data_IF_271448441657
#
_entry.id   IF_271448441657
#
_cell.length_a   1.000
_cell.length_b   1.000
_cell.length_c   1.000
_cell.angle_alpha   90.00
_cell.angle_beta   90.00
_cell.angle_gamma   90.00
#
_symmetry.space_group_name_H-M   'P 1'
#
loop_
_entity.id
_entity.type
_entity.pdbx_description
1 polymer ?
#
# COMPACT_ATOMS: atom_id res chain seq x y z
N UNK A 1 8.95 -15.23 -20.10
CA UNK A 1 9.76 -16.25 -20.29
C UNK A 1 10.71 -15.79 -18.51
N UNK A 2 10.93 -17.19 -18.33
CA UNK A 2 12.12 -16.93 -17.33
C UNK A 2 13.38 -16.90 -18.04
N UNK A 3 14.60 -16.70 -17.12
CA UNK A 3 15.95 -16.31 -17.89
C UNK A 3 16.48 -17.96 -18.15
N UNK A 4 16.32 -18.90 -17.42
CA UNK A 4 16.85 -20.35 -18.06
C UNK A 4 16.76 -20.84 -19.38
N UNK A 5 15.19 -20.72 -19.75
CA UNK A 5 14.84 -20.87 -21.09
C UNK A 5 15.29 -19.65 -21.84
N UNK A 6 15.54 -18.27 -21.89
CA UNK A 6 16.07 -17.40 -22.52
C UNK A 6 17.72 -17.83 -23.08
N UNK A 7 18.15 -19.03 -21.78
CA UNK A 7 20.07 -19.31 -22.19
C UNK A 7 19.57 -20.25 -22.52
N UNK A 8 18.95 -20.87 -22.91
CA UNK A 8 18.91 -22.13 -23.55
C UNK A 8 18.37 -21.99 -25.16
N UNK A 9 17.28 -20.81 -25.53
CA UNK A 9 17.02 -20.47 -26.75
C UNK A 9 18.33 -19.76 -27.26
N UNK A 10 19.24 -18.84 -27.11
CA UNK A 10 20.27 -18.21 -27.34
C UNK A 10 20.86 -19.48 -27.07
N UNK A 11 21.42 -20.48 -26.52
CA UNK A 11 22.11 -21.17 -26.69
C UNK A 11 21.51 -22.47 -27.93
N UNK A 12 20.65 -22.48 -28.29
CA UNK A 12 20.27 -22.57 -29.87
C UNK A 12 20.45 -22.15 -31.55
N UNK A 13 21.08 -20.98 -30.78
CA UNK A 13 21.24 -20.45 -31.76
C UNK A 13 21.83 -20.94 -32.77
N UNK A 14 23.03 -21.24 -32.15
CA UNK A 14 24.48 -21.99 -32.99
C UNK A 14 24.17 -23.28 -33.91
N UNK A 15 23.11 -24.11 -32.94
CA UNK A 15 22.49 -24.93 -33.97
C UNK A 15 22.12 -24.75 -35.63
N UNK A 16 21.17 -23.48 -35.44
CA UNK A 16 20.44 -22.52 -36.52
C UNK A 16 21.62 -22.86 -37.81
N UNK A 17 22.78 -21.20 -37.27
CA UNK A 17 23.75 -20.79 -37.85
C UNK A 17 25.29 -21.23 -38.17
N UNK A 18 25.62 -22.01 -37.50
CA UNK A 18 26.98 -22.55 -37.58
C UNK A 18 27.90 -21.81 -36.95
N UNK A 19 29.28 -22.35 -36.58
CA UNK A 19 30.72 -21.81 -36.17
C UNK A 19 30.62 -20.28 -35.84
N UNK A 20 30.77 -19.80 -36.93
CA UNK A 20 30.77 -18.03 -36.76
C UNK A 20 29.52 -17.64 -36.85
N UNK A 21 28.65 -16.52 -36.51
CA UNK A 21 28.03 -15.83 -36.63
C UNK A 21 27.37 -14.42 -35.48
N UNK A 22 27.89 -13.34 -36.59
CA UNK A 22 27.12 -12.40 -36.22
C UNK A 22 25.56 -12.35 -35.77
N UNK A 23 24.91 -12.30 -34.53
CA UNK A 23 23.98 -12.61 -34.13
C UNK A 23 22.92 -11.44 -34.53
N UNK A 24 22.11 -11.14 -34.91
CA UNK A 24 21.55 -9.79 -35.24
C UNK A 24 21.47 -9.42 -34.05
N UNK A 25 21.77 -8.06 -33.49
CA UNK A 25 21.02 -7.47 -32.22
C UNK A 25 19.42 -7.44 -31.91
N UNK A 26 19.09 -7.08 -32.68
CA UNK A 26 17.54 -6.79 -33.13
C UNK A 26 16.91 -8.81 -32.43
N UNK A 27 17.23 -9.72 -32.83
CA UNK A 27 17.15 -11.35 -32.43
C UNK A 27 17.46 -11.26 -30.98
N UNK A 28 18.50 -11.07 -30.52
CA UNK A 28 18.43 -11.06 -29.06
C UNK A 28 17.62 -10.01 -28.27
N UNK A 29 17.69 -8.90 -28.70
CA UNK A 29 16.97 -7.82 -28.03
C UNK A 29 15.60 -8.49 -27.99
N UNK A 30 14.88 -8.89 -28.95
CA UNK A 30 13.33 -9.33 -29.10
C UNK A 30 13.40 -10.46 -28.15
N UNK A 31 14.08 -11.37 -27.69
CA UNK A 31 14.41 -12.51 -27.00
C UNK A 31 14.42 -12.02 -25.17
N UNK A 32 15.17 -10.64 -25.40
CA UNK A 32 15.48 -10.21 -24.08
C UNK A 32 13.67 -9.57 -23.76
N UNK A 33 13.35 -8.77 -24.57
CA UNK A 33 11.82 -8.29 -24.10
C UNK A 33 10.77 -9.66 -23.80
N UNK A 34 10.85 -10.32 -23.75
CA UNK A 34 10.42 -11.76 -23.48
C UNK A 34 10.37 -12.09 -22.15
N UNK A 35 11.38 -11.80 -21.47
CA UNK A 35 11.85 -12.28 -19.88
C UNK A 35 11.07 -10.92 -19.03
N UNK A 36 10.08 -12.21 -18.45
CA UNK A 36 9.42 -11.54 -17.54
C UNK A 36 9.94 -10.19 -16.36
N UNK A 37 10.14 -9.25 -16.59
CA UNK A 37 10.18 -8.44 -15.17
C UNK A 37 9.56 -9.21 -14.13
N UNK A 38 9.98 -9.22 -12.94
CA UNK A 38 9.73 -9.48 -11.73
C UNK A 38 8.65 -8.57 -11.36
N UNK A 39 7.57 -8.52 -11.48
CA UNK A 39 6.41 -7.75 -11.07
C UNK A 39 6.53 -7.34 -9.70
N UNK A 40 6.32 -5.80 -9.99
CA UNK A 40 6.37 -5.34 -8.37
C UNK A 40 5.16 -5.55 -7.22
N UNK A 41 4.90 -6.00 -6.30
CA UNK A 41 3.78 -6.14 -4.96
C UNK A 41 2.96 -5.28 -4.45
N UNK A 42 2.10 -5.76 -3.97
CA UNK A 42 1.10 -4.49 -3.96
C UNK A 42 1.44 -5.01 -1.84
N UNK A 43 1.87 -3.78 -1.15
CA UNK A 43 2.08 -4.27 0.25
C UNK A 43 1.40 -2.83 1.12
N UNK A 44 1.00 -3.00 1.79
CA UNK A 44 0.72 -1.89 2.65
C UNK A 44 1.37 -0.49 3.12
N UNK A 45 0.50 0.72 3.17
CA UNK A 45 1.36 1.91 3.35
C UNK A 45 2.54 1.46 4.30
N UNK A 46 1.92 1.31 5.90
CA UNK A 46 2.94 1.18 6.72
C UNK A 46 4.14 0.52 6.38
N UNK A 47 3.91 -0.55 5.50
CA UNK A 47 5.05 -1.64 5.28
C UNK A 47 5.85 -0.96 4.74
N UNK A 48 5.81 0.53 3.22
CA UNK A 48 6.08 1.21 2.66
C UNK A 48 6.51 2.07 3.27
N UNK A 49 6.02 3.16 4.76
CA UNK A 49 6.74 3.78 5.39
C UNK A 49 8.20 2.82 5.73
N UNK A 50 8.15 2.07 6.64
CA UNK A 50 9.33 1.05 6.67
C UNK A 50 10.33 0.79 5.85
N UNK A 51 10.00 -0.05 4.84
CA UNK A 51 11.14 -0.16 3.48
C UNK A 51 12.08 1.50 3.32
N UNK A 52 10.98 2.61 3.29
CA UNK A 52 11.53 3.89 3.01
C UNK A 52 12.11 4.29 4.49
N UNK A 53 12.34 3.77 5.12
CA UNK A 53 12.99 4.65 6.18
C UNK A 53 14.32 3.85 6.17
N UNK A 54 14.40 2.41 6.24
CA UNK A 54 15.84 1.81 6.31
C UNK A 54 16.26 1.88 4.95
N UNK A 55 15.89 1.99 4.08
CA UNK A 55 16.42 2.39 2.72
C UNK A 55 17.19 4.07 2.70
N UNK A 56 16.53 5.01 3.31
CA UNK A 56 17.00 5.85 3.47
C UNK A 56 18.46 5.60 4.44
N UNK A 57 18.58 5.14 5.23
CA UNK A 57 19.49 4.88 6.36
C UNK A 57 20.47 3.94 5.91
N UNK A 58 20.82 3.63 4.51
CA UNK A 58 21.45 2.60 3.79
C UNK A 58 21.59 1.42 4.69
N UNK A 59 20.79 0.84 5.13
CA UNK A 59 20.31 -0.53 6.43
C UNK A 59 20.00 -1.33 5.23
N UNK A 60 19.92 -2.96 5.60
CA UNK A 60 19.95 -3.91 5.02
C UNK A 60 18.50 -4.34 5.24
N UNK A 61 17.79 -5.52 4.21
CA UNK A 61 16.42 -6.02 4.29
C UNK A 61 16.59 -6.66 5.35
N UNK A 62 17.33 -7.25 6.16
CA UNK A 62 17.71 -7.79 7.62
C UNK A 62 17.09 -6.85 8.62
N UNK A 63 17.48 -5.59 8.45
CA UNK A 63 16.86 -4.54 9.71
C UNK A 63 15.76 -4.13 9.29
N UNK A 64 15.12 -4.34 8.28
CA UNK A 64 13.91 -3.88 8.18
C UNK A 64 12.64 -4.76 8.31
N UNK A 65 13.25 -6.23 8.55
CA UNK A 65 12.69 -7.41 8.87
C UNK A 65 12.24 -7.34 10.51
N UNK A 66 13.60 -7.00 10.57
CA UNK A 66 13.73 -7.18 12.03
C UNK A 66 12.84 -5.49 13.33
N UNK A 67 12.41 -5.20 12.18
CA UNK A 67 11.33 -3.60 12.37
C UNK A 67 10.03 -4.66 13.70
N UNK A 68 9.56 -5.87 12.80
CA UNK A 68 8.38 -6.21 13.73
C UNK A 68 9.03 -6.67 14.95
N UNK A 69 10.33 -6.19 16.05
CA UNK A 69 10.55 -6.53 17.02
C UNK A 69 10.37 -4.83 17.96
N UNK A 70 9.85 -4.12 17.11
CA UNK A 70 10.05 -2.44 17.66
C UNK A 70 8.20 -1.73 17.59
N UNK A 71 7.97 -2.66 16.11
CA UNK A 71 6.71 -2.16 15.50
C UNK A 71 5.52 -3.21 15.59
N UNK A 72 4.80 -2.68 16.47
CA UNK A 72 3.44 -3.73 16.91
C UNK A 72 2.32 -4.21 15.54
N UNK A 73 2.16 -3.50 14.71
CA UNK A 73 1.58 -3.00 13.31
C UNK A 73 1.97 -4.42 12.27
N UNK A 74 3.58 -3.96 12.48
CA UNK A 74 4.26 -4.93 12.00
C UNK A 74 4.28 -5.93 11.81
N UNK A 75 4.79 -6.52 13.06
CA UNK A 75 4.63 -7.94 13.98
C UNK A 75 3.08 -8.63 13.98
N UNK A 76 2.77 -8.36 13.90
CA UNK A 76 1.15 -8.96 13.72
C UNK A 76 0.77 -8.83 11.80
N UNK A 77 1.16 -7.83 11.24
CA UNK A 77 0.80 -8.33 9.83
C UNK A 77 1.79 -9.23 9.28
N UNK A 78 3.08 -9.29 9.63
CA UNK A 78 4.29 -10.46 8.89
C UNK A 78 3.87 -11.99 9.22
N UNK A 79 3.34 -12.29 10.04
CA UNK A 79 3.39 -13.94 10.22
C UNK A 79 1.67 -13.99 9.72
N UNK A 80 0.55 -13.17 9.98
CA UNK A 80 -0.70 -13.42 9.52
C UNK A 80 -1.03 -13.16 7.96
N UNK A 81 -0.15 -12.52 7.22
CA UNK A 81 -0.77 -11.93 5.54
C UNK A 81 0.00 -12.90 5.20
N UNK A 82 -0.52 -13.29 3.86
CA UNK A 82 -0.12 -14.54 3.00
C UNK A 82 1.27 -13.75 2.34
N UNK A 83 2.19 -14.65 2.45
CA UNK A 83 3.25 -14.33 1.78
C UNK A 83 3.72 -13.08 2.32
N UNK A 84 3.66 -12.63 3.39
CA UNK A 84 4.07 -11.37 3.69
C UNK A 84 5.52 -11.24 3.81
N UNK A 85 6.29 -12.24 4.14
CA UNK A 85 8.19 -12.01 4.33
C UNK A 85 8.72 -11.74 2.85
N UNK A 86 8.12 -12.80 2.22
CA UNK A 86 8.08 -12.23 0.47
C UNK A 86 7.36 -11.30 -0.13
N UNK A 87 6.72 -10.61 0.08
CA UNK A 87 5.89 -9.51 -0.25
C UNK A 87 7.17 -7.96 -0.18
N UNK A 88 7.72 -8.33 1.27
CA UNK A 88 8.87 -7.42 2.04
C UNK A 88 10.11 -7.80 0.78
N UNK A 89 10.49 -8.45 0.86
CA UNK A 89 11.56 -9.14 0.18
C UNK A 89 11.56 -8.38 -1.53
N UNK A 90 10.26 -9.14 -1.73
CA UNK A 90 10.73 -8.36 -3.39
C UNK A 90 10.18 -7.19 -3.44
N UNK A 91 9.37 -6.39 -2.40
CA UNK A 91 9.12 -4.71 -2.56
C UNK A 91 10.73 -4.02 -2.39
N UNK A 92 11.31 -4.69 -1.81
CA UNK A 92 12.80 -4.38 -1.40
C UNK A 92 13.49 -4.09 -2.63
N UNK A 93 13.78 -5.13 -2.96
CA UNK A 93 14.58 -5.57 -4.63
C UNK A 93 13.87 -5.13 -5.47
N UNK A 94 12.44 -4.79 -6.31
CA UNK A 94 12.16 -5.11 -7.14
C UNK A 94 11.16 -3.76 -6.89
N UNK A 95 10.91 -3.37 -5.90
CA UNK A 95 9.83 -2.03 -5.70
C UNK A 95 8.40 -2.77 -5.76
N UNK A 96 7.37 -1.71 -5.15
CA UNK A 96 6.48 -1.83 -4.84
C UNK A 96 5.08 -1.48 -5.14
N UNK A 97 4.27 -1.63 -5.24
CA UNK A 97 2.48 -0.45 -5.33
C UNK A 97 2.03 -0.33 -3.96
N UNK A 98 1.83 0.97 -3.18
CA UNK A 98 1.31 0.51 -2.45
C UNK A 98 -0.57 0.40 -2.18
N UNK A 99 -0.93 -0.53 -1.09
CA UNK A 99 -2.63 -0.47 -1.20
C UNK A 99 -2.80 0.64 -0.86
N UNK A 100 -4.08 1.25 -1.85
CA UNK A 100 -4.86 1.93 -1.24
C UNK A 100 -5.88 1.79 0.04
N UNK A 101 -5.38 3.07 1.63
CA UNK A 101 -5.84 2.74 2.23
C UNK A 101 -7.46 2.31 2.54
N UNK A 102 -8.30 1.78 2.71
CA UNK A 102 -9.35 1.86 2.90
C UNK A 102 -10.02 3.02 3.68
N UNK A 103 -10.86 3.68 3.28
CA UNK A 103 -11.59 4.97 3.99
C UNK A 103 -12.92 4.17 4.18
N UNK A 104 -13.52 4.65 5.05
CA UNK A 104 -14.82 4.37 5.80
C UNK A 104 -15.67 5.76 6.06
N UNK A 105 -16.55 5.79 5.32
CA UNK A 105 -18.24 6.61 5.92
C UNK A 105 -18.63 6.32 7.88
N UNK A 106 -18.33 6.95 8.25
CA UNK A 106 -19.00 6.42 9.82
C UNK A 106 -20.06 7.06 10.20
N UNK A 107 -21.39 6.51 10.66
CA UNK A 107 -22.45 7.09 10.58
C UNK A 107 -23.35 6.51 12.41
N UNK A 108 -23.10 7.34 13.19
CA UNK A 108 -23.73 7.29 14.64
C UNK A 108 -25.28 7.29 14.38
N UNK A 109 -25.95 6.05 14.17
CA UNK A 109 -27.50 6.09 13.94
C UNK A 109 -28.29 6.42 15.31
N UNK A 110 -29.31 7.46 15.12
CA UNK A 110 -30.00 8.42 15.88
C UNK A 110 -31.19 8.57 15.53
N UNK A 111 -32.39 7.54 15.72
CA UNK A 111 -33.77 7.00 15.36
C UNK A 111 -34.48 8.72 15.82
N UNK A 112 -34.72 9.45 16.53
CA UNK A 112 -35.45 10.07 16.73
C UNK A 112 -34.96 12.21 15.98
N UNK A 113 -33.79 12.42 15.81
CA UNK A 113 -33.17 13.24 15.26
C UNK A 113 -32.25 13.47 14.10
N UNK A 114 -32.38 12.70 13.52
CA UNK A 114 -30.75 12.36 12.47
C UNK A 114 -29.98 11.86 13.04
N UNK A 115 -29.33 11.13 11.81
CA UNK A 115 -27.75 10.14 12.02
C UNK A 115 -26.83 11.26 12.53
N UNK A 116 -25.77 11.13 13.32
CA UNK A 116 -24.74 11.60 13.34
C UNK A 116 -23.14 11.37 12.44
N UNK A 117 -22.56 12.35 12.00
CA UNK A 117 -21.45 11.62 11.20
C UNK A 117 -20.40 11.87 11.78
N UNK A 118 -19.41 10.87 11.91
CA UNK A 118 -18.10 11.40 12.16
C UNK A 118 -17.20 12.01 11.18
N UNK A 119 -16.57 13.44 11.46
CA UNK A 119 -15.47 14.26 10.44
C UNK A 119 -14.22 14.54 10.76
N UNK A 120 -13.39 14.48 9.55
CA UNK A 120 -12.72 15.03 10.14
C UNK A 120 -12.69 16.96 9.91
N UNK A 121 -13.28 17.76 10.70
CA UNK A 121 -14.05 18.88 10.36
C UNK A 121 -12.65 19.59 9.61
N UNK A 122 -10.85 19.66 9.84
CA UNK A 122 -10.03 20.57 9.60
C UNK A 122 -9.74 18.99 8.31
N UNK A 123 -9.99 18.61 7.50
CA UNK A 123 -9.40 17.76 6.26
C UNK A 123 -8.97 19.09 4.93
N UNK A 124 -9.87 19.70 4.96
CA UNK A 124 -9.70 20.58 3.71
C UNK A 124 -8.76 21.64 4.38
N UNK A 125 -8.75 22.12 5.46
CA UNK A 125 -8.32 23.04 5.86
C UNK A 125 -6.49 22.92 5.93
N UNK A 126 -6.13 21.37 5.86
CA UNK A 126 -4.66 21.24 5.43
C UNK A 126 -4.31 21.74 4.35
N UNK A 127 -5.05 21.74 3.09
CA UNK A 127 -3.89 22.33 1.82
C UNK A 127 -4.38 23.90 1.96
N UNK A 128 -4.50 24.56 3.00
CA UNK A 128 -4.84 26.09 3.39
C UNK A 128 -3.49 26.94 4.19
N UNK A 129 -3.33 25.53 5.32
CA UNK A 129 -2.57 26.02 6.40
C UNK A 129 -1.64 25.79 6.52
N UNK A 130 -1.19 24.76 5.84
CA UNK A 130 0.13 23.50 6.01
C UNK A 130 0.66 23.10 7.19
N UNK A 131 0.75 21.76 7.38
CA UNK A 131 0.92 21.33 8.85
C UNK A 131 0.73 21.76 10.07
N UNK A 132 -0.35 23.36 10.16
CA UNK A 132 -0.62 23.34 11.40
C UNK A 132 -2.24 22.95 11.66
N UNK A 133 -3.10 22.41 10.82
CA UNK A 133 -4.34 22.16 11.39
C UNK A 133 -4.44 20.73 11.69
N UNK A 134 -4.72 20.64 13.13
CA UNK A 134 -4.60 19.61 14.07
C UNK A 134 -5.92 18.95 13.61
N UNK A 135 -5.99 17.42 12.81
CA UNK A 135 -6.69 16.67 12.78
C UNK A 135 -7.69 16.85 14.31
N UNK A 136 -9.11 17.20 13.90
CA UNK A 136 -10.52 17.23 14.62
C UNK A 136 -11.48 16.54 14.51
N UNK A 137 -11.52 14.86 14.86
CA UNK A 137 -12.66 14.24 14.58
C UNK A 137 -13.55 14.49 16.05
N UNK A 138 -15.04 14.52 14.86
CA UNK A 138 -15.82 14.77 15.81
C UNK A 138 -17.38 14.21 15.18
N UNK A 139 -18.64 14.06 15.72
CA UNK A 139 -19.49 13.65 15.36
C UNK A 139 -20.36 14.94 15.38
N UNK A 140 -20.82 15.08 14.18
CA UNK A 140 -22.25 16.37 14.14
C UNK A 140 -23.13 15.76 13.14
N UNK A 141 -23.84 16.59 12.87
CA UNK A 141 -25.17 16.71 11.94
C UNK A 141 -24.74 18.00 11.07
N UNK A 142 -23.93 18.52 10.65
CA UNK A 142 -23.53 19.62 10.05
C UNK A 142 -23.04 18.52 8.77
N UNK A 143 -23.73 18.92 7.46
CA UNK A 143 -23.39 18.30 6.05
C UNK A 143 -22.72 19.14 5.08
N UNK A 144 -22.21 20.29 5.66
CA UNK A 144 -21.79 21.54 4.68
C UNK A 144 -19.96 21.23 5.01
N UNK A 145 -19.68 20.41 4.24
CA UNK A 145 -17.96 19.40 4.37
C UNK A 145 -17.84 19.44 3.09
N UNK A 146 -16.49 19.14 2.80
CA UNK A 146 -16.21 18.52 1.69
C UNK A 146 -16.48 16.64 1.71
N UNK A 147 -16.16 16.04 0.17
CA UNK A 147 -16.17 14.58 0.77
C UNK A 147 -14.65 13.78 1.71
N UNK A 148 -13.32 14.79 1.37
CA UNK A 148 -12.33 14.73 2.05
C UNK A 148 -13.17 14.37 3.67
N UNK A 149 -13.84 15.33 4.27
CA UNK A 149 -14.23 15.40 5.94
C UNK A 149 -14.87 13.74 6.25
N UNK A 150 -15.51 13.14 5.02
CA UNK A 150 -16.08 12.47 5.38
C UNK A 150 -15.11 10.97 5.50
N UNK A 151 -14.35 10.83 4.65
CA UNK A 151 -13.85 9.62 4.36
C UNK A 151 -12.57 9.73 5.32
N UNK A 152 -12.78 8.84 6.16
CA UNK A 152 -11.63 8.76 7.15
C UNK A 152 -10.86 6.98 6.99
N UNK A 153 -9.86 7.21 7.15
CA UNK A 153 -9.24 5.93 7.49
C UNK A 153 -8.87 5.50 8.62
N UNK A 154 -9.03 3.75 8.92
CA UNK A 154 -9.04 3.63 10.00
C UNK A 154 -8.18 3.60 11.00
N UNK A 155 -7.08 3.44 10.40
CA UNK A 155 -5.82 4.49 11.12
C UNK A 155 -6.31 5.76 11.71
N UNK A 156 -6.81 6.44 11.15
CA UNK A 156 -6.88 8.08 11.52
C UNK A 156 -7.72 7.96 12.94
N UNK A 157 -9.03 7.34 12.74
CA UNK A 157 -10.10 7.13 13.71
C UNK A 157 -9.61 6.24 14.82
N UNK A 158 -8.48 4.79 15.12
CA UNK A 158 -8.31 4.80 15.84
C UNK A 158 -6.99 5.28 16.49
N UNK A 159 -6.65 5.99 15.70
CA UNK A 159 -5.00 7.05 16.64
C UNK A 159 -5.64 7.77 17.75
N UNK A 160 -7.22 8.60 16.78
CA UNK A 160 -7.48 9.94 17.57
C UNK A 160 -8.29 9.49 18.95
N UNK A 161 -8.53 7.96 19.01
CA UNK A 161 -9.36 7.70 20.33
C UNK A 161 -10.59 7.22 19.99
N UNK A 162 -11.29 7.32 18.50
CA UNK A 162 -12.71 6.91 18.41
C UNK A 162 -12.30 5.46 17.72
N UNK A 163 -11.46 4.81 18.22
CA UNK A 163 -11.75 3.11 17.58
C UNK A 163 -12.66 2.33 17.78
N UNK A 164 -13.56 2.91 18.93
CA UNK A 164 -14.97 1.93 19.25
C UNK A 164 -15.82 1.80 18.39
N UNK A 165 -15.72 2.79 17.65
CA UNK A 165 -17.10 3.27 16.31
C UNK A 165 -16.74 1.74 15.70
N UNK A 166 -15.56 0.80 15.33
CA UNK A 166 -15.78 -0.20 14.44
C UNK A 166 -16.79 -1.83 15.14
N UNK A 167 -16.74 -1.17 16.43
CA UNK A 167 -17.14 -2.60 17.61
C UNK A 167 -18.56 -1.88 18.21
N UNK A 168 -19.37 -0.82 17.86
CA UNK A 168 -20.50 -0.08 18.27
C UNK A 168 -21.97 -0.45 17.55
N UNK A 169 -22.37 -1.35 17.69
CA UNK A 169 -23.77 -1.34 16.97
C UNK A 169 -24.36 -0.68 16.63
N UNK A 170 -24.59 0.54 17.04
CA UNK A 170 -25.09 1.90 16.92
C UNK A 170 -24.57 2.84 16.21
N UNK A 171 -23.61 2.25 15.54
CA UNK A 171 -22.51 2.76 14.34
C UNK A 171 -22.55 2.09 12.76
N UNK A 172 -23.14 2.92 12.17
CA UNK A 172 -22.55 2.18 10.44
C UNK A 172 -21.43 2.80 10.15
N UNK A 173 -20.75 1.60 9.49
CA UNK A 173 -19.87 1.99 8.68
C UNK A 173 -19.96 1.96 7.12
N UNK A 174 -19.64 2.49 6.39
CA UNK A 174 -19.38 2.12 4.60
C UNK A 174 -18.25 2.51 4.38
N UNK A 175 -17.17 1.53 3.64
CA UNK A 175 -16.29 1.27 3.12
C UNK A 175 -16.87 2.13 1.73
N UNK A 176 -15.59 3.49 1.24
CA UNK A 176 -15.73 4.33 0.28
C UNK A 176 -15.01 3.42 -0.78
N UNK A 177 -15.42 2.95 -1.77
CA UNK A 177 -15.36 2.21 -3.27
C UNK A 177 -14.32 3.60 -4.14
N UNK A 178 -13.41 3.61 -4.35
CA UNK A 178 -12.57 4.51 -6.03
C UNK A 178 -13.63 4.02 -7.08
N UNK A 179 -14.69 4.93 -7.28
CA UNK A 179 -15.16 4.93 -8.76
C UNK A 179 -14.02 5.38 -9.70
#
# INVERSE_FOLDING_TARGET
MNVQLLIEKIGNLYKLYGEKFYVALDDILDLVKQLDEPGKVTIPQFVAEIIEYYKKQNATLYDALREKNFNKQYNDWLPNELDAYDKVARAWLYGYIVEEEKKYKITLLNRNDGDLYLVNQNADLADKYGHFSPVVLLFTKCTNFSKKCYELTKKDVVSYGFGWVFDCPGIKIEEVKDE
#
